data_IF_961934618785
#
_entry.id   IF_961934618785
#
_cell.length_a   1.000
_cell.length_b   1.000
_cell.length_c   1.000
_cell.angle_alpha   90.00
_cell.angle_beta   90.00
_cell.angle_gamma   90.00
#
_symmetry.space_group_name_H-M   'P 1'
#
loop_
_entity.id
_entity.type
_entity.pdbx_description
1 polymer ?
#
# COMPACT_ATOMS: atom_id res chain seq x y z
N UNK A 1 -7.27 1.96 12.98
CA UNK A 1 -8.12 2.35 12.69
C UNK A 1 -8.41 2.35 10.63
N UNK A 2 -9.23 1.25 10.36
CA UNK A 2 -9.37 0.29 9.35
C UNK A 2 -10.37 2.16 8.72
N UNK A 3 -9.83 2.79 7.36
CA UNK A 3 -10.33 2.95 6.65
C UNK A 3 -11.24 2.29 6.13
N UNK A 4 -13.14 3.18 6.29
CA UNK A 4 -14.01 2.38 6.12
C UNK A 4 -14.06 2.79 4.44
N UNK A 5 -13.75 1.57 3.61
CA UNK A 5 -13.85 1.38 2.77
C UNK A 5 -14.92 0.98 1.81
N UNK A 6 -15.67 1.61 1.35
CA UNK A 6 -16.82 2.50 0.34
C UNK A 6 -17.06 1.25 -0.67
N UNK A 7 -17.02 -0.17 0.04
CA UNK A 7 -17.08 -1.44 -0.97
C UNK A 7 -18.48 -1.36 -2.20
N UNK A 8 -19.03 -0.58 -2.06
CA UNK A 8 -20.10 0.05 -3.19
C UNK A 8 -19.17 0.99 -4.10
N UNK A 9 -18.96 1.58 -3.58
CA UNK A 9 -18.21 2.79 -4.47
C UNK A 9 -16.69 1.80 -5.42
N UNK A 10 -16.11 0.62 -4.49
CA UNK A 10 -15.14 -0.20 -5.25
C UNK A 10 -15.85 -0.67 -5.80
N UNK A 11 -17.12 -1.37 -6.22
CA UNK A 11 -17.77 -2.66 -6.55
C UNK A 11 -18.47 -1.48 -7.90
N UNK A 12 -18.39 -0.74 -7.85
CA UNK A 12 -19.26 -0.08 -9.24
C UNK A 12 -18.74 0.70 -9.40
N UNK A 13 -16.69 0.53 -9.19
CA UNK A 13 -15.90 1.17 -10.34
C UNK A 13 -15.39 -0.06 -11.32
N UNK A 14 -15.74 -0.89 -10.74
CA UNK A 14 -15.29 -2.23 -11.83
C UNK A 14 -15.36 -2.34 -13.00
N UNK A 15 -14.60 -2.45 -13.70
CA UNK A 15 -14.86 -2.26 -15.47
C UNK A 15 -15.71 -4.09 -15.71
N UNK A 16 -15.77 -4.82 -14.83
CA UNK A 16 -16.06 -5.80 -15.71
C UNK A 16 -17.68 -6.48 -14.77
N UNK A 17 -18.10 -6.73 -15.13
CA UNK A 17 -20.02 -6.61 -15.25
C UNK A 17 -19.88 -7.96 -13.90
N UNK A 18 -20.49 -7.21 -13.22
CA UNK A 18 -20.96 -8.41 -11.52
C UNK A 18 -22.29 -7.84 -11.24
N UNK A 19 -22.77 -8.98 -10.67
CA UNK A 19 -23.95 -8.94 -10.14
C UNK A 19 -24.12 -9.97 -8.46
N UNK A 20 -24.77 -9.80 -7.88
CA UNK A 20 -24.93 -10.38 -6.38
C UNK A 20 -26.40 -10.75 -6.30
N UNK A 21 -26.69 -12.42 -6.12
CA UNK A 21 -27.79 -13.44 -5.68
C UNK A 21 -27.70 -13.49 -4.69
N UNK A 22 -28.79 -13.20 -4.02
CA UNK A 22 -29.01 -14.39 -2.69
C UNK A 22 -29.61 -15.96 -2.70
N UNK A 23 -29.36 -16.90 -1.27
CA UNK A 23 -29.78 -18.15 -1.91
C UNK A 23 -30.85 -18.55 -2.60
N UNK A 24 -31.46 -17.88 -2.72
CA UNK A 24 -32.88 -18.09 -3.68
C UNK A 24 -33.01 -17.73 -4.94
N UNK A 25 -31.60 -17.24 -5.18
CA UNK A 25 -31.17 -16.47 -6.40
C UNK A 25 -32.16 -15.03 -7.17
N UNK A 26 -32.94 -14.29 -6.08
CA UNK A 26 -32.73 -12.77 -6.53
C UNK A 26 -31.52 -11.94 -6.45
N UNK A 27 -31.92 -11.03 -7.42
CA UNK A 27 -30.57 -10.25 -7.66
C UNK A 27 -30.48 -9.14 -6.48
N UNK A 28 -29.69 -8.70 -5.86
CA UNK A 28 -29.92 -7.98 -5.04
C UNK A 28 -28.67 -6.78 -5.19
N UNK A 29 -27.87 -7.00 -6.07
CA UNK A 29 -27.19 -5.98 -6.14
C UNK A 29 -26.67 -6.46 -7.89
N UNK A 30 -26.30 -5.16 -8.38
CA UNK A 30 -25.30 -5.11 -9.93
C UNK A 30 -24.97 -3.64 -10.09
N UNK A 31 -23.49 -3.95 -10.55
CA UNK A 31 -22.67 -2.77 -10.76
C UNK A 31 -23.03 -2.17 -12.08
N UNK A 32 -22.42 -0.86 -12.60
CA UNK A 32 -22.75 -0.21 -13.28
C UNK A 32 -22.65 -0.86 -14.72
N UNK A 33 -21.43 -2.00 -14.86
CA UNK A 33 -20.78 -2.41 -16.01
C UNK A 33 -21.91 -3.75 -16.43
N UNK A 34 -22.23 -4.26 -15.22
CA UNK A 34 -23.67 -5.35 -15.59
C UNK A 34 -24.77 -4.63 -15.96
N UNK A 35 -25.35 -3.35 -15.73
CA UNK A 35 -26.47 -2.78 -16.62
C UNK A 35 -25.99 -2.84 -18.03
N UNK A 36 -24.85 -2.22 -18.07
CA UNK A 36 -24.45 -1.73 -19.72
C UNK A 36 -24.35 -3.19 -20.46
N UNK A 37 -23.82 -4.09 -19.71
CA UNK A 37 -24.28 -5.17 -20.54
C UNK A 37 -25.40 -6.13 -21.06
N UNK A 38 -26.31 -6.11 -19.76
CA UNK A 38 -27.42 -6.35 -19.86
C UNK A 38 -28.49 -5.24 -20.21
N UNK A 39 -28.26 -4.28 -20.36
CA UNK A 39 -29.06 -3.14 -21.49
C UNK A 39 -30.08 -2.91 -20.61
N UNK A 40 -30.44 -3.11 -19.21
CA UNK A 40 -31.26 -3.23 -18.53
C UNK A 40 -30.67 -2.51 -17.43
N UNK A 41 -32.29 -1.40 -16.59
CA UNK A 41 -32.29 -0.67 -15.82
C UNK A 41 -31.82 -1.53 -14.47
N UNK A 42 -31.67 -0.76 -13.31
CA UNK A 42 -31.59 -0.85 -11.90
C UNK A 42 -33.18 -1.32 -11.50
N UNK A 43 -33.70 -0.90 -11.77
CA UNK A 43 -35.03 -1.29 -11.60
C UNK A 43 -36.06 -2.45 -11.86
N UNK A 44 -35.46 -2.55 -13.06
CA UNK A 44 -35.55 -4.11 -13.80
C UNK A 44 -34.93 -5.21 -13.24
N UNK A 45 -33.95 -5.01 -12.14
CA UNK A 45 -33.37 -6.18 -12.10
C UNK A 45 -33.37 -6.36 -10.42
N UNK A 46 -33.17 -5.50 -9.80
CA UNK A 46 -33.34 -5.66 -8.32
C UNK A 46 -34.43 -6.26 -7.40
N UNK A 47 -34.26 -7.03 -6.78
CA UNK A 47 -35.32 -7.70 -6.06
C UNK A 47 -36.49 -8.50 -7.07
N UNK A 48 -35.38 -8.87 -8.21
CA UNK A 48 -36.37 -10.17 -8.85
C UNK A 48 -35.40 -11.17 -9.01
N UNK A 49 -36.44 -12.48 -9.32
CA UNK A 49 -35.47 -13.93 -9.32
C UNK A 49 -35.07 -13.61 -10.79
N UNK A 50 -33.52 -14.46 -10.70
CA UNK A 50 -32.55 -14.08 -12.03
C UNK A 50 -33.10 -14.19 -12.96
N UNK A 51 -33.59 -15.51 -13.57
CA UNK A 51 -34.19 -15.96 -14.32
C UNK A 51 -35.29 -15.25 -15.08
N UNK A 52 -35.83 -14.67 -14.49
CA UNK A 52 -37.39 -13.42 -14.46
C UNK A 52 -37.38 -12.48 -15.00
N UNK A 53 -35.99 -11.61 -14.35
CA UNK A 53 -35.09 -10.45 -14.32
C UNK A 53 -34.40 -10.61 -16.06
N UNK A 54 -33.78 -11.54 -16.54
CA UNK A 54 -32.68 -12.03 -17.55
C UNK A 54 -33.88 -13.42 -18.10
N UNK A 55 -34.69 -13.15 -19.11
CA UNK A 55 -35.56 -14.40 -19.62
C UNK A 55 -35.14 -14.59 -20.90
N UNK A 56 -34.75 -16.06 -20.95
CA UNK A 56 -33.68 -16.66 -22.33
C UNK A 56 -34.73 -16.35 -23.31
N UNK A 57 -34.02 -16.07 -24.91
CA UNK A 57 -34.74 -16.41 -25.82
C UNK A 57 -35.69 -17.39 -26.07
N UNK A 58 -37.01 -17.47 -26.64
CA UNK A 58 -37.94 -18.18 -26.61
C UNK A 58 -37.54 -19.44 -27.42
N UNK A 59 -36.79 -19.23 -28.63
CA UNK A 59 -36.53 -20.23 -29.11
C UNK A 59 -35.65 -21.12 -28.83
N UNK A 60 -34.68 -20.65 -28.19
CA UNK A 60 -34.02 -21.52 -27.32
C UNK A 60 -33.98 -21.87 -25.69
N UNK A 61 -35.02 -22.29 -25.32
CA UNK A 61 -35.69 -22.24 -23.99
C UNK A 61 -35.30 -24.36 -23.97
N UNK A 62 -34.10 -24.31 -22.80
CA UNK A 62 -34.30 -25.79 -22.07
C UNK A 62 -33.01 -26.11 -21.45
N UNK A 63 -32.41 -25.71 -22.36
CA UNK A 63 -30.70 -26.10 -22.16
C UNK A 63 -29.82 -25.27 -21.34
N UNK A 64 -29.98 -24.08 -21.65
CA UNK A 64 -29.09 -23.25 -20.88
C UNK A 64 -29.13 -22.71 -19.63
N UNK A 65 -30.60 -22.12 -19.33
CA UNK A 65 -31.16 -22.05 -18.33
C UNK A 65 -31.22 -22.91 -17.43
N UNK A 66 -31.14 -24.79 -17.25
CA UNK A 66 -31.11 -25.58 -16.63
C UNK A 66 -30.31 -26.18 -16.18
N UNK A 67 -28.91 -25.75 -17.04
CA UNK A 67 -27.87 -25.76 -16.79
C UNK A 67 -27.35 -24.78 -15.66
N UNK A 68 -27.57 -23.58 -16.12
CA UNK A 68 -27.26 -22.51 -15.19
C UNK A 68 -27.89 -22.73 -13.50
N UNK A 69 -28.56 -23.35 -13.51
CA UNK A 69 -29.87 -23.23 -12.59
C UNK A 69 -29.43 -24.35 -11.78
N UNK A 70 -29.00 -25.60 -12.15
CA UNK A 70 -28.39 -26.98 -11.95
C UNK A 70 -26.84 -26.08 -11.19
N UNK A 71 -26.29 -25.29 -11.67
CA UNK A 71 -24.95 -24.52 -11.35
C UNK A 71 -25.17 -23.84 -10.22
N UNK A 72 -26.06 -23.17 -10.04
CA UNK A 72 -26.28 -22.27 -9.23
C UNK A 72 -26.66 -23.31 -7.67
N UNK A 73 -27.74 -24.06 -7.85
CA UNK A 73 -27.69 -24.73 -6.76
C UNK A 73 -27.27 -25.29 -6.17
N UNK A 74 -26.34 -26.32 -7.42
CA UNK A 74 -25.28 -27.25 -6.59
C UNK A 74 -23.55 -26.27 -5.68
N UNK A 75 -23.90 -24.80 -5.98
CA UNK A 75 -23.12 -23.79 -5.27
C UNK A 75 -23.56 -24.01 -4.33
N UNK A 76 -24.80 -23.06 -3.82
CA UNK A 76 -25.55 -23.15 -2.91
C UNK A 76 -25.47 -24.15 -2.01
N UNK A 77 -25.71 -25.52 -2.55
CA UNK A 77 -25.51 -27.21 -1.51
C UNK A 77 -24.03 -26.86 -1.09
N UNK A 78 -23.14 -26.79 -2.22
CA UNK A 78 -21.77 -27.48 -2.00
C UNK A 78 -20.89 -26.25 -1.26
N UNK A 79 -21.11 -25.18 -1.22
CA UNK A 79 -20.56 -23.95 -1.12
C UNK A 79 -19.48 -23.75 -1.73
N UNK A 80 -18.67 -24.36 -2.51
CA UNK A 80 -17.89 -24.55 -3.75
C UNK A 80 -18.22 -23.46 -5.14
N UNK A 81 -16.63 -22.66 -4.84
CA UNK A 81 -17.00 -21.72 -6.14
C UNK A 81 -17.11 -22.63 -7.85
N UNK A 82 -18.45 -22.29 -8.54
CA UNK A 82 -18.72 -22.59 -9.86
C UNK A 82 -18.66 -21.75 -11.12
N UNK A 83 -17.18 -22.47 -12.17
CA UNK A 83 -17.70 -21.58 -13.56
C UNK A 83 -18.15 -22.18 -14.14
N UNK A 84 -19.67 -21.86 -14.63
CA UNK A 84 -19.94 -21.79 -15.57
C UNK A 84 -19.70 -22.58 -17.23
N UNK A 85 -19.80 -23.08 -17.50
CA UNK A 85 -19.27 -23.45 -19.10
C UNK A 85 -19.44 -22.56 -19.72
N UNK A 86 -18.78 -22.11 -21.22
CA UNK A 86 -19.79 -21.14 -21.90
C UNK A 86 -20.75 -21.70 -22.47
N UNK A 87 -22.06 -20.35 -21.93
CA UNK A 87 -23.31 -20.80 -22.18
C UNK A 87 -23.52 -19.44 -23.32
N UNK A 88 -24.48 -20.10 -24.76
CA UNK A 88 -25.42 -19.45 -25.58
C UNK A 88 -26.29 -18.58 -24.36
N UNK A 89 -26.24 -17.11 -24.12
CA UNK A 89 -27.91 -16.64 -24.12
C UNK A 89 -27.75 -15.21 -24.17
N UNK A 90 -28.62 -15.68 -25.40
CA UNK A 90 -29.14 -14.24 -25.90
C UNK A 90 -29.94 -13.14 -25.34
N UNK A 91 -29.74 -11.94 -25.83
CA UNK A 91 -29.99 -10.49 -25.18
C UNK A 91 -30.61 -9.64 -26.12
N UNK A 92 -32.06 -9.05 -25.61
CA UNK A 92 -32.60 -8.02 -26.33
C UNK A 92 -31.98 -7.42 -27.42
N UNK A 93 -32.25 -7.15 -28.43
CA UNK A 93 -31.51 -6.67 -29.25
C UNK A 93 -32.03 -5.02 -29.50
N UNK A 94 -31.62 -4.02 -29.23
CA UNK A 94 -31.44 -2.67 -29.25
C UNK A 94 -32.88 -1.75 -30.40
N UNK A 95 -32.58 -2.00 -31.08
CA UNK A 95 -33.07 -1.51 -32.01
C UNK A 95 -34.21 -2.51 -32.88
N UNK A 96 -34.59 -3.78 -32.37
CA UNK A 96 -35.84 -4.49 -32.85
C UNK A 96 -37.04 -4.81 -31.74
N UNK A 97 -38.12 -4.70 -31.68
CA UNK A 97 -39.42 -4.48 -31.15
C UNK A 97 -39.46 -5.86 -30.40
N UNK A 98 -38.84 -7.35 -30.98
CA UNK A 98 -39.31 -8.65 -30.60
C UNK A 98 -37.54 -9.36 -31.10
N UNK A 99 -36.43 -8.67 -31.57
CA UNK A 99 -35.20 -9.53 -31.92
C UNK A 99 -34.57 -9.44 -30.62
N UNK A 100 -33.76 -10.69 -31.28
CA UNK A 100 -32.96 -11.45 -30.01
C UNK A 100 -31.94 -11.12 -30.47
N UNK A 101 -30.15 -10.99 -30.03
CA UNK A 101 -29.35 -10.79 -30.38
C UNK A 101 -27.97 -12.32 -29.72
N UNK A 102 -27.32 -13.01 -30.37
CA UNK A 102 -26.77 -13.94 -30.28
C UNK A 102 -25.64 -13.42 -29.30
N UNK A 103 -25.76 -14.18 -27.96
CA UNK A 103 -24.70 -13.82 -27.16
C UNK A 103 -23.94 -15.21 -26.55
N UNK A 104 -22.63 -15.11 -26.32
CA UNK A 104 -22.08 -15.79 -25.92
C UNK A 104 -21.43 -15.64 -24.45
N UNK A 105 -21.56 -16.39 -23.52
CA UNK A 105 -21.22 -15.82 -21.85
C UNK A 105 -20.12 -16.61 -21.48
N UNK A 106 -19.33 -15.98 -20.84
CA UNK A 106 -18.13 -16.96 -19.73
C UNK A 106 -18.75 -16.43 -18.75
N UNK A 107 -19.09 -17.33 -17.30
CA UNK A 107 -19.69 -16.85 -16.16
C UNK A 107 -19.02 -17.94 -14.96
N UNK A 108 -18.76 -16.69 -13.57
CA UNK A 108 -17.77 -17.42 -12.49
C UNK A 108 -18.56 -17.08 -11.75
N UNK A 109 -19.19 -17.72 -10.61
CA UNK A 109 -19.97 -17.45 -9.65
C UNK A 109 -19.29 -18.22 -8.26
N UNK A 110 -19.08 -17.42 -7.27
CA UNK A 110 -18.29 -17.03 -6.17
C UNK A 110 -19.15 -17.07 -4.91
N UNK A 111 -19.52 -18.33 -4.01
CA UNK A 111 -20.19 -17.75 -3.38
C UNK A 111 -19.34 -17.19 -1.63
N UNK A 112 -20.56 -16.45 -1.09
CA UNK A 112 -19.97 -15.76 0.10
C UNK A 112 -21.20 -16.71 1.20
N UNK A 113 -19.98 -17.10 2.26
CA UNK A 113 -21.14 -17.76 3.45
C UNK A 113 -21.33 -16.46 4.38
N UNK A 114 -22.46 -16.52 5.30
CA UNK A 114 -22.66 -16.21 6.28
C UNK A 114 -21.93 -16.60 7.88
N UNK A 115 -22.06 -16.13 8.83
CA UNK A 115 -21.31 -16.50 10.34
C UNK A 115 -21.63 -18.40 10.33
N UNK A 116 -22.91 -18.47 10.15
CA UNK A 116 -23.37 -19.64 10.21
C UNK A 116 -23.00 -20.67 9.79
N UNK A 117 -22.03 -20.02 8.37
CA UNK A 117 -21.57 -21.35 7.15
C UNK A 117 -22.12 -21.51 6.25
N UNK A 118 -23.27 -20.96 5.97
CA UNK A 118 -24.23 -21.23 4.94
C UNK A 118 -23.69 -20.37 3.53
N UNK A 119 -24.07 -20.54 2.66
CA UNK A 119 -24.19 -19.58 1.39
C UNK A 119 -25.11 -18.31 1.59
N UNK A 120 -24.80 -17.27 1.71
CA UNK A 120 -25.49 -16.22 1.78
C UNK A 120 -25.63 -14.89 0.98
N UNK A 121 -24.76 -14.72 -0.19
CA UNK A 121 -24.57 -14.67 -1.52
C UNK A 121 -23.58 -14.95 -2.12
N UNK A 122 -23.85 -15.06 -3.42
CA UNK A 122 -23.50 -15.31 -4.91
C UNK A 122 -23.10 -14.01 -5.70
N UNK A 123 -21.78 -14.26 -5.45
CA UNK A 123 -20.90 -13.08 -6.64
C UNK A 123 -21.11 -13.38 -8.22
N UNK A 124 -22.03 -13.07 -8.84
CA UNK A 124 -21.20 -13.61 -10.29
C UNK A 124 -20.59 -12.29 -11.35
N UNK A 125 -19.63 -12.99 -11.93
CA UNK A 125 -19.09 -11.85 -13.37
C UNK A 125 -19.16 -12.75 -13.98
N UNK A 126 -19.54 -12.27 -15.07
CA UNK A 126 -19.96 -12.14 -16.45
C UNK A 126 -18.94 -11.53 -17.62
N UNK A 127 -18.47 -11.99 -18.24
CA UNK A 127 -17.70 -12.29 -19.28
C UNK A 127 -18.52 -12.41 -20.80
N UNK A 128 -18.43 -11.07 -21.64
CA UNK A 128 -19.24 -11.78 -22.71
C UNK A 128 -17.61 -12.02 -24.23
N UNK A 129 -18.10 -13.39 -24.61
CA UNK A 129 -17.01 -13.93 -25.10
C UNK A 129 -17.43 -14.37 -26.84
N UNK A 130 -18.62 -13.38 -26.97
CA UNK A 130 -19.51 -13.61 -28.18
C UNK A 130 -18.60 -13.20 -29.62
N UNK A 131 -17.20 -12.42 -29.49
CA UNK A 131 -16.63 -12.04 -30.47
C UNK A 131 -15.51 -13.06 -30.80
N UNK A 132 -15.11 -13.87 -29.33
CA UNK A 132 -14.52 -15.23 -29.71
C UNK A 132 -14.86 -16.08 -30.34
N UNK A 133 -16.40 -16.38 -30.12
CA UNK A 133 -16.86 -17.40 -30.90
C UNK A 133 -17.64 -17.55 -31.77
N UNK A 134 -17.50 -16.06 -32.15
CA UNK A 134 -18.30 -16.35 -33.62
C UNK A 134 -17.61 -15.69 -34.65
N UNK A 135 -15.70 -15.95 -33.96
CA UNK A 135 -15.07 -15.33 -34.83
C UNK A 135 -15.23 -16.33 -36.75
N UNK A 136 -14.22 -15.92 -37.54
CA UNK A 136 -14.25 -16.62 -38.84
C UNK A 136 -14.02 -17.59 -38.73
N UNK A 137 -12.63 -17.59 -37.95
CA UNK A 137 -11.74 -18.51 -37.72
C UNK A 137 -12.82 -19.78 -36.76
N UNK A 138 -13.07 -19.37 -35.53
CA UNK A 138 -14.38 -20.11 -34.58
C UNK A 138 -14.84 -20.91 -35.56
N UNK A 139 -15.79 -20.33 -36.44
CA UNK A 139 -17.18 -20.73 -37.67
C UNK A 139 -16.21 -21.74 -38.50
N UNK A 140 -15.13 -21.66 -39.07
CA UNK A 140 -14.54 -22.62 -39.84
C UNK A 140 -14.07 -23.71 -39.63
N UNK A 141 -13.97 -23.57 -37.97
CA UNK A 141 -13.59 -25.02 -37.29
C UNK A 141 -15.00 -25.57 -36.87
N UNK A 142 -15.92 -24.98 -36.46
CA UNK A 142 -17.19 -25.55 -36.27
C UNK A 142 -17.88 -26.15 -37.03
N UNK A 143 -17.57 -26.11 -38.69
CA UNK A 143 -18.10 -26.43 -39.21
C UNK A 143 -17.52 -28.02 -40.14
N UNK A 144 -16.04 -28.00 -39.58
CA UNK A 144 -15.01 -29.19 -39.95
C UNK A 144 -15.73 -30.65 -38.82
N UNK A 145 -15.87 -29.80 -37.59
CA UNK A 145 -15.90 -30.91 -36.55
C UNK A 145 -16.49 -30.59 -35.50
N UNK A 146 -17.50 -30.98 -34.57
CA UNK A 146 -18.11 -30.89 -33.31
C UNK A 146 -16.90 -30.84 -32.55
N UNK A 147 -16.52 -31.85 -32.22
CA UNK A 147 -15.19 -32.28 -31.41
C UNK A 147 -14.22 -31.39 -31.18
N UNK A 148 -14.03 -30.94 -32.45
CA UNK A 148 -12.57 -29.55 -32.13
C UNK A 148 -13.01 -28.84 -31.46
N UNK A 149 -14.02 -28.42 -32.03
CA UNK A 149 -14.50 -27.05 -31.08
C UNK A 149 -15.24 -27.32 -29.59
N UNK A 150 -15.46 -28.08 -29.04
CA UNK A 150 -15.52 -28.96 -27.93
C UNK A 150 -14.20 -29.29 -26.99
N UNK A 151 -13.36 -29.73 -28.06
CA UNK A 151 -11.83 -29.90 -27.23
C UNK A 151 -10.86 -28.86 -27.34
N UNK A 152 -11.07 -27.57 -27.92
CA UNK A 152 -11.28 -26.56 -27.39
C UNK A 152 -11.08 -24.93 -26.94
N UNK A 153 -12.72 -25.43 -26.59
CA UNK A 153 -13.04 -25.02 -25.57
C UNK A 153 -12.64 -25.54 -23.91
N UNK A 154 -12.63 -27.04 -24.24
CA UNK A 154 -12.12 -27.73 -23.56
C UNK A 154 -10.91 -27.18 -22.58
N UNK A 155 -9.84 -26.85 -23.78
CA UNK A 155 -8.36 -26.39 -23.61
C UNK A 155 -8.58 -24.75 -22.85
N UNK A 156 -9.32 -24.00 -23.29
CA UNK A 156 -9.53 -22.43 -22.85
C UNK A 156 -9.94 -22.59 -21.60
N UNK A 157 -10.91 -23.35 -21.15
CA UNK A 157 -11.22 -23.88 -19.51
C UNK A 157 -10.23 -24.37 -18.94
N UNK A 158 -9.45 -24.94 -19.33
CA UNK A 158 -8.03 -25.62 -18.44
C UNK A 158 -6.95 -24.61 -18.11
N UNK A 159 -6.94 -23.55 -19.67
CA UNK A 159 -5.80 -22.53 -19.49
C UNK A 159 -6.50 -21.26 -18.56
N UNK A 160 -7.89 -21.24 -18.38
CA UNK A 160 -8.37 -19.77 -17.34
C UNK A 160 -8.25 -20.37 -16.14
N UNK A 161 -8.53 -21.71 -16.19
CA UNK A 161 -8.47 -22.45 -14.37
C UNK A 161 -6.96 -22.34 -13.87
N UNK A 162 -5.83 -22.90 -14.59
CA UNK A 162 -4.68 -22.55 -14.68
C UNK A 162 -4.52 -20.87 -14.24
N UNK A 163 -4.98 -20.34 -14.70
CA UNK A 163 -4.30 -18.50 -14.87
C UNK A 163 -5.02 -18.27 -13.52
N UNK A 164 -6.37 -18.39 -12.96
CA UNK A 164 -6.57 -17.99 -11.72
C UNK A 164 -6.27 -19.03 -10.87
N UNK A 165 -6.19 -20.33 -10.91
CA UNK A 165 -4.88 -20.16 -9.77
C UNK A 165 -3.75 -20.10 -9.53
N UNK A 166 -3.24 -20.05 -10.68
CA UNK A 166 -1.29 -19.23 -10.70
C UNK A 166 -1.58 -17.74 -9.59
N UNK A 167 -2.67 -17.38 -10.21
CA UNK A 167 -3.00 -15.80 -9.84
C UNK A 167 -3.43 -15.96 -8.39
N UNK A 168 -4.46 -16.91 -7.89
CA UNK A 168 -4.48 -16.85 -6.49
C UNK A 168 -3.35 -17.12 -5.56
N UNK A 169 -2.28 -18.28 -6.31
CA UNK A 169 -0.83 -18.96 -5.54
C UNK A 169 0.14 -17.36 -5.34
N UNK A 170 -0.18 -16.99 -6.50
CA UNK A 170 0.60 -15.39 -6.48
C UNK A 170 0.44 -14.16 -5.17
N UNK A 171 -0.96 -14.15 -5.60
CA UNK A 171 -1.50 -13.38 -4.07
C UNK A 171 -1.22 -13.66 -2.84
N UNK A 172 -1.62 -14.92 -2.46
CA UNK A 172 -1.18 -15.14 -1.36
C UNK A 172 0.24 -15.49 -0.89
N UNK A 173 1.08 -15.80 -1.70
CA UNK A 173 2.52 -15.90 -2.00
C UNK A 173 3.02 -14.19 -1.11
N UNK A 174 2.58 -13.03 -2.36
CA UNK A 174 2.87 -11.67 -2.21
C UNK A 174 2.13 -11.18 -1.27
N UNK A 175 1.04 -11.49 -0.45
CA UNK A 175 0.58 -11.61 0.50
C UNK A 175 1.26 -11.76 2.05
N UNK A 176 2.16 -13.60 2.24
CA UNK A 176 2.61 -13.25 2.84
C UNK A 176 4.07 -13.04 3.19
N UNK A 177 4.67 -12.65 1.81
CA UNK A 177 5.77 -12.07 1.92
C UNK A 177 5.80 -10.52 2.84
N UNK A 178 4.36 -9.71 2.41
CA UNK A 178 4.70 -8.50 2.98
C UNK A 178 3.97 -9.08 4.49
N UNK A 179 3.18 -9.82 4.95
CA UNK A 179 3.50 -10.12 6.33
C UNK A 179 4.98 -10.29 7.17
N UNK A 180 5.39 -10.60 6.74
CA UNK A 180 6.69 -11.26 6.62
C UNK A 180 7.53 -9.87 6.89
N UNK A 181 7.83 -9.23 5.78
CA UNK A 181 8.34 -8.38 5.63
C UNK A 181 7.97 -7.04 6.78
N UNK A 182 6.56 -6.66 7.25
CA UNK A 182 6.14 -5.98 8.29
C UNK A 182 6.65 -6.71 9.31
N UNK A 183 6.15 -7.69 10.28
CA UNK A 183 6.83 -8.04 11.17
C UNK A 183 8.39 -7.84 11.83
N UNK A 184 8.94 -8.24 10.06
CA UNK A 184 10.41 -7.83 10.36
C UNK A 184 10.71 -6.59 10.83
N UNK A 185 10.38 -5.37 9.69
CA UNK A 185 10.22 -4.31 9.96
C UNK A 185 10.12 -3.81 11.36
N UNK A 186 8.81 -4.02 12.18
CA UNK A 186 8.35 -4.15 13.65
C UNK A 186 8.91 -4.79 14.63
N UNK A 187 9.92 -5.62 14.46
CA UNK A 187 11.13 -6.07 15.43
C UNK A 187 12.54 -5.45 14.93
N UNK A 188 12.67 -4.89 14.08
CA UNK A 188 13.69 -3.97 13.62
C UNK A 188 13.96 -2.56 14.21
N UNK A 189 12.39 -1.78 14.13
CA UNK A 189 12.18 -0.70 14.62
C UNK A 189 11.98 -1.17 16.43
N UNK A 190 12.72 -1.04 16.87
CA UNK A 190 12.98 -1.00 18.16
C UNK A 190 11.74 0.45 18.75
N UNK A 191 10.60 0.17 19.31
CA UNK A 191 9.65 1.20 19.84
C UNK A 191 10.64 1.97 21.07
N UNK A 192 11.18 2.93 20.94
CA UNK A 192 11.82 3.82 22.34
C UNK A 192 10.69 3.39 22.76
N UNK A 193 10.58 3.72 24.69
CA UNK A 193 10.07 3.74 25.34
C UNK A 193 9.38 5.27 26.12
N UNK A 194 8.55 5.75 25.05
CA UNK A 194 7.69 6.78 24.67
C UNK A 194 7.01 7.30 26.06
N UNK A 195 6.77 6.46 26.55
CA UNK A 195 6.20 6.75 28.04
C UNK A 195 7.13 7.32 28.93
N UNK A 196 8.16 7.22 28.92
CA UNK A 196 9.69 7.67 29.41
C UNK A 196 9.74 9.62 28.97
N UNK A 197 9.06 9.79 27.52
CA UNK A 197 9.70 11.03 26.75
C UNK A 197 8.33 11.28 26.41
N UNK A 198 7.77 11.98 27.04
CA UNK A 198 6.37 13.04 27.05
C UNK A 198 6.35 14.03 26.10
N UNK A 199 7.74 14.72 25.56
CA UNK A 199 8.14 15.55 24.79
C UNK A 199 8.93 15.07 23.49
N UNK A 200 8.35 13.52 23.16
CA UNK A 200 8.81 13.32 22.05
C UNK A 200 7.78 12.74 21.65
N UNK A 201 7.50 12.94 20.20
CA UNK A 201 6.24 12.36 19.52
C UNK A 201 6.91 11.89 17.89
N UNK A 202 6.84 10.91 17.84
CA UNK A 202 7.44 10.16 16.36
C UNK A 202 5.93 9.70 15.18
N UNK A 203 6.41 10.01 13.81
CA UNK A 203 5.38 9.18 12.79
C UNK A 203 6.66 8.30 12.46
N UNK A 204 5.82 7.31 11.81
CA UNK A 204 6.37 6.29 10.69
C UNK A 204 5.71 5.78 9.44
N UNK A 205 5.43 6.33 8.48
CA UNK A 205 4.47 6.20 7.10
C UNK A 205 5.12 5.23 6.20
N UNK A 206 4.85 4.35 6.06
CA UNK A 206 5.50 3.26 4.64
C UNK A 206 4.63 4.27 3.17
N UNK A 207 5.53 3.96 2.51
CA UNK A 207 4.88 3.93 0.97
C UNK A 207 3.97 3.48 0.83
N UNK A 208 2.59 3.54 -0.02
CA UNK A 208 2.11 2.87 -0.35
C UNK A 208 2.17 2.05 -1.36
N UNK A 209 3.17 2.23 -2.56
CA UNK A 209 3.28 1.52 -3.92
C UNK A 209 3.73 0.20 -3.33
N UNK A 210 4.42 0.06 -2.79
CA UNK A 210 5.73 -1.07 -2.41
C UNK A 210 5.10 -2.28 -1.02
N UNK A 211 5.87 -3.46 -1.15
CA UNK A 211 6.02 -4.17 -0.06
C UNK A 211 5.90 -3.74 1.31
N UNK A 212 5.46 -2.64 1.55
CA UNK A 212 5.26 -1.62 2.32
C UNK A 212 6.61 -1.63 4.08
N UNK A 213 7.25 -1.77 3.43
CA UNK A 213 8.69 -2.22 3.98
C UNK A 213 10.01 -1.25 3.42
N UNK A 214 10.06 -0.01 4.43
CA UNK A 214 10.38 0.97 4.41
C UNK A 214 12.40 0.96 4.43
N UNK A 215 13.34 1.93 3.76
CA UNK A 215 14.76 1.97 4.11
C UNK A 215 15.01 2.20 4.97
N UNK A 216 14.31 3.32 5.46
CA UNK A 216 14.19 4.63 6.26
C UNK A 216 13.86 4.23 8.02
N UNK A 217 14.64 5.02 8.81
CA UNK A 217 14.65 5.06 10.41
C UNK A 217 14.47 5.78 11.22
N UNK A 218 14.44 5.76 12.65
CA UNK A 218 14.49 6.55 13.36
C UNK A 218 15.27 5.77 14.44
N UNK A 219 15.56 6.12 15.83
CA UNK A 219 16.71 5.77 16.96
C UNK A 219 16.19 6.49 18.16
N UNK A 220 16.18 6.45 19.35
CA UNK A 220 15.93 7.11 20.65
C UNK A 220 17.14 5.99 21.33
N UNK A 221 18.05 6.65 22.04
CA UNK A 221 18.72 5.94 22.80
C UNK A 221 18.87 6.52 24.05
N UNK A 222 18.69 6.34 25.19
CA UNK A 222 19.12 7.18 26.73
C UNK A 222 20.20 6.77 26.92
N UNK A 223 21.44 7.83 27.22
CA UNK A 223 22.60 7.97 27.61
C UNK A 223 22.65 8.61 28.99
N UNK A 224 22.61 7.98 29.73
CA UNK A 224 22.26 8.54 31.47
C UNK A 224 23.73 9.01 31.62
N UNK A 225 23.89 10.61 32.99
CA UNK A 225 22.13 10.80 34.00
C UNK A 225 21.44 11.68 32.65
N UNK A 226 21.80 12.47 32.20
CA UNK A 226 21.12 13.80 31.36
C UNK A 226 20.90 14.03 30.29
N UNK A 227 20.94 12.89 29.22
CA UNK A 227 21.68 12.73 27.91
C UNK A 227 20.80 11.90 27.16
N UNK A 228 20.08 12.14 25.99
CA UNK A 228 19.70 11.09 24.91
C UNK A 228 20.19 11.04 23.71
N UNK A 229 20.28 10.45 22.57
CA UNK A 229 20.67 10.61 21.41
C UNK A 229 19.43 9.94 20.29
N UNK A 230 19.36 10.70 19.75
CA UNK A 230 18.08 10.87 18.41
C UNK A 230 18.94 10.71 16.86
N UNK A 231 18.67 9.63 16.37
CA UNK A 231 18.74 9.27 14.93
C UNK A 231 17.73 9.77 14.14
N UNK A 232 17.94 10.07 12.52
CA UNK A 232 16.97 9.99 11.61
C UNK A 232 18.09 9.28 10.49
N UNK A 233 17.82 8.02 9.76
CA UNK A 233 18.13 8.02 8.22
C UNK A 233 17.59 7.35 7.67
N UNK A 234 18.34 7.11 5.78
CA UNK A 234 17.65 6.29 5.11
C UNK A 234 18.15 5.73 4.25
N UNK A 235 18.50 4.25 3.99
CA UNK A 235 18.86 3.27 3.10
C UNK A 235 18.41 3.61 1.32
N UNK A 236 18.97 3.77 0.81
CA UNK A 236 18.71 3.54 -0.88
C UNK A 236 17.94 2.53 -1.23
N UNK A 237 16.68 2.48 -2.10
CA UNK A 237 16.11 1.58 -2.36
C UNK A 237 15.05 0.92 -1.57
N UNK A 238 14.05 0.19 -1.96
CA UNK A 238 13.02 -0.22 -0.92
C UNK A 238 12.84 -1.84 -0.98
N UNK A 239 11.97 -2.11 -0.50
CA UNK A 239 11.65 -3.67 0.34
C UNK A 239 12.68 -4.14 1.34
N UNK A 240 12.27 -5.63 1.18
CA UNK A 240 12.79 -6.35 2.30
C UNK A 240 14.31 -6.10 2.59
N UNK A 241 14.92 -5.84 1.34
CA UNK A 241 16.62 -5.86 1.50
C UNK A 241 17.01 -4.13 1.92
N UNK A 242 16.49 -3.59 1.30
CA UNK A 242 16.43 -2.38 2.21
C UNK A 242 16.10 -2.22 3.71
N UNK A 243 15.27 -3.02 4.06
CA UNK A 243 14.21 -3.01 5.44
C UNK A 243 16.10 -3.80 6.21
N UNK A 244 16.50 -4.44 5.82
CA UNK A 244 17.78 -5.36 5.76
C UNK A 244 18.60 -4.71 6.41
N UNK A 245 19.22 -4.21 5.41
CA UNK A 245 20.81 -3.05 5.76
C UNK A 245 19.75 -2.03 6.70
N UNK A 246 18.90 -1.44 6.40
CA UNK A 246 18.40 -0.35 7.63
C UNK A 246 18.43 -0.80 9.09
N UNK A 247 17.90 -2.10 9.55
CA UNK A 247 17.78 -2.98 10.69
C UNK A 247 19.71 -2.77 11.32
N UNK A 248 20.42 -3.14 10.30
CA UNK A 248 21.82 -3.77 10.37
C UNK A 248 22.71 -1.96 10.74
N UNK A 249 22.58 -1.30 10.07
CA UNK A 249 22.60 -0.06 10.08
C UNK A 249 21.95 1.08 11.72
N UNK A 250 20.95 0.65 11.85
CA UNK A 250 20.36 1.29 12.80
C UNK A 250 20.86 0.73 13.79
N UNK A 251 20.97 -0.85 14.42
CA UNK A 251 21.15 -1.58 15.26
C UNK A 251 22.99 -1.10 15.53
N UNK A 252 23.74 -0.81 14.55
CA UNK A 252 25.05 -0.93 14.69
C UNK A 252 25.14 0.55 15.54
N UNK A 253 24.94 1.83 14.91
CA UNK A 253 24.74 3.49 15.09
C UNK A 253 24.31 3.08 17.20
N UNK A 254 23.12 2.57 17.45
CA UNK A 254 22.29 2.49 18.22
C UNK A 254 23.73 1.99 19.24
N UNK A 255 24.43 0.99 18.79
CA UNK A 255 25.44 0.15 20.03
C UNK A 255 26.57 1.14 20.13
N UNK A 256 26.76 1.71 18.95
CA UNK A 256 28.16 2.83 18.72
C UNK A 256 28.22 3.98 19.88
N UNK A 257 26.98 4.77 19.58
CA UNK A 257 26.24 6.04 20.38
C UNK A 257 26.50 5.43 22.10
N UNK A 258 25.98 4.59 22.20
CA UNK A 258 26.43 4.22 23.79
C UNK A 258 27.74 4.09 24.39
N UNK A 259 29.00 3.65 23.43
CA UNK A 259 30.14 3.40 23.98
C UNK A 259 30.53 4.53 23.24
N UNK A 260 30.64 5.48 22.59
CA UNK A 260 31.19 6.80 21.98
C UNK A 260 30.18 7.63 21.57
N UNK A 261 30.13 8.46 23.00
CA UNK A 261 29.03 9.47 22.81
C UNK A 261 29.44 10.41 22.39
N UNK A 262 29.85 10.64 20.91
CA UNK A 262 30.05 11.84 19.93
C UNK A 262 29.46 11.40 18.58
N UNK A 263 28.38 12.25 18.32
CA UNK A 263 27.77 11.84 16.99
C UNK A 263 28.37 11.80 15.97
N UNK A 264 29.59 12.21 15.67
CA UNK A 264 30.64 12.91 14.51
C UNK A 264 31.30 10.83 14.72
N UNK A 265 31.76 10.40 15.74
CA UNK A 265 32.80 9.11 15.27
C UNK A 265 31.52 7.51 15.57
N UNK A 266 30.01 8.06 16.38
CA UNK A 266 29.59 7.37 15.66
C UNK A 266 29.12 7.28 14.21
N UNK A 267 28.96 8.10 13.50
CA UNK A 267 28.78 8.43 11.78
C UNK A 267 29.91 7.95 11.26
N UNK A 268 31.26 8.18 11.61
CA UNK A 268 32.25 7.60 11.34
C UNK A 268 32.16 6.14 11.07
N UNK A 269 32.22 5.37 12.65
CA UNK A 269 32.16 3.83 12.78
C UNK A 269 31.06 3.45 11.69
N UNK A 270 29.78 4.24 11.76
CA UNK A 270 29.20 3.56 10.95
C UNK A 270 29.14 3.69 9.64
N UNK A 271 29.86 4.61 9.13
CA UNK A 271 30.32 4.66 7.45
C UNK A 271 31.50 3.83 6.96
N UNK A 272 32.45 3.02 8.27
CA UNK A 272 33.24 2.17 7.91
C UNK A 272 32.90 1.05 7.68
N UNK A 273 31.75 0.68 8.59
CA UNK A 273 30.82 -0.69 8.63
C UNK A 273 29.92 -0.28 7.18
N UNK A 274 28.92 0.49 7.18
CA UNK A 274 28.31 0.43 5.61
C UNK A 274 29.37 -0.07 4.40
N UNK A 275 30.85 0.14 3.95
CA UNK A 275 31.20 -0.34 3.15
C UNK A 275 31.25 -1.37 3.66
N UNK A 276 31.47 -2.30 4.33
CA UNK A 276 31.62 -3.58 4.56
C UNK A 276 30.46 -4.46 4.16
N UNK A 277 28.85 -3.98 4.03
CA UNK A 277 27.58 -4.24 4.03
C UNK A 277 27.09 -4.52 2.81
N UNK A 278 27.04 -5.37 1.65
CA UNK A 278 26.17 -4.78 0.80
C UNK A 278 25.17 -3.97 0.25
N UNK A 279 25.27 -3.00 -0.38
CA UNK A 279 23.87 -2.39 -0.53
C UNK A 279 23.76 -0.60 0.50
N UNK A 280 24.36 -0.74 1.46
CA UNK A 280 24.46 0.08 2.43
C UNK A 280 25.25 1.00 2.31
N UNK A 281 25.76 1.03 0.94
CA UNK A 281 26.85 2.15 0.49
C UNK A 281 25.37 3.86 -0.10
N UNK A 282 25.93 4.80 0.27
CA UNK A 282 25.59 6.22 0.25
C UNK A 282 24.01 5.88 1.01
N UNK A 283 23.90 5.49 2.09
CA UNK A 283 22.72 5.65 3.04
C UNK A 283 23.13 6.58 3.92
N UNK A 284 22.30 7.59 4.13
CA UNK A 284 22.25 8.79 4.91
C UNK A 284 21.96 8.28 6.21
N UNK A 285 22.27 9.69 6.93
CA UNK A 285 22.19 8.99 8.50
C UNK A 285 22.21 10.06 9.23
N UNK A 286 21.33 11.13 10.44
CA UNK A 286 21.60 12.50 11.40
C UNK A 286 21.87 11.74 12.44
N UNK A 287 23.11 12.21 13.16
CA UNK A 287 22.62 11.96 14.72
C UNK A 287 22.71 12.93 15.77
N UNK A 288 21.82 13.28 16.47
CA UNK A 288 22.08 13.78 17.73
C UNK A 288 22.16 13.66 18.82
N UNK A 289 22.68 14.08 19.98
CA UNK A 289 22.94 13.97 21.11
C UNK A 289 22.47 15.34 21.89
N UNK A 290 21.16 15.32 22.47
CA UNK A 290 20.49 16.24 23.73
C UNK A 290 21.02 15.97 24.97
N UNK A 291 22.15 16.92 25.14
CA UNK A 291 22.19 17.48 27.06
C UNK A 291 21.31 18.65 27.74
N UNK A 292 20.81 17.16 28.64
CA UNK A 292 19.16 18.49 28.75
C UNK A 292 19.89 19.18 30.14
N UNK A 293 20.90 18.68 30.81
CA UNK A 293 22.00 19.52 31.46
C UNK A 293 22.69 21.08 31.53
N UNK A 294 23.08 20.73 30.39
CA UNK A 294 24.03 21.87 29.61
C UNK A 294 23.30 22.91 29.00
N UNK A 295 21.67 21.95 28.10
CA UNK A 295 21.12 22.22 27.31
C UNK A 295 21.87 22.66 25.87
N UNK A 296 22.26 21.88 25.57
CA UNK A 296 23.45 21.34 24.52
C UNK A 296 22.71 20.62 23.16
N UNK A 297 22.43 20.93 22.02
CA UNK A 297 22.52 19.75 20.65
C UNK A 297 24.27 19.99 20.12
N UNK A 298 24.06 18.95 20.17
CA UNK A 298 25.33 18.41 19.48
C UNK A 298 25.11 17.54 18.12
N UNK A 299 25.42 17.59 16.91
CA UNK A 299 25.06 17.08 15.63
C UNK A 299 26.12 16.67 14.92
N UNK A 300 25.93 15.16 13.95
CA UNK A 300 26.85 15.47 12.88
C UNK A 300 25.63 14.49 11.81
N UNK A 301 25.90 14.97 10.55
CA UNK A 301 25.02 14.78 9.46
C UNK A 301 25.63 14.07 8.36
N UNK A 302 25.40 12.50 8.08
CA UNK A 302 26.03 11.90 6.74
C UNK A 302 24.91 11.80 5.38
N UNK A 303 25.14 13.11 5.00
CA UNK A 303 24.26 13.13 3.81
C UNK A 303 22.95 13.43 3.74
N UNK A 304 22.17 13.03 5.02
CA UNK A 304 20.57 13.66 5.36
C UNK A 304 20.08 15.10 5.01
N UNK A 305 19.17 15.19 5.00
CA UNK A 305 18.37 16.82 5.06
C UNK A 305 18.39 16.95 6.35
N UNK A 306 18.34 18.50 6.58
CA UNK A 306 19.49 18.69 7.88
C UNK A 306 18.09 19.08 8.49
N UNK A 307 17.91 18.31 10.22
CA UNK A 307 17.56 19.22 10.79
C UNK A 307 16.65 20.22 11.28
N UNK A 308 16.07 20.65 11.61
CA UNK A 308 15.31 21.99 12.02
C UNK A 308 14.98 22.17 13.45
N UNK A 309 15.20 23.50 14.10
CA UNK A 309 15.81 24.02 15.25
C UNK A 309 14.60 24.84 15.11
N UNK A 310 12.98 25.24 15.58
CA UNK A 310 11.98 25.90 15.93
C UNK A 310 12.05 26.78 17.03
N UNK A 311 12.27 27.77 17.21
CA UNK A 311 11.98 28.65 18.03
C UNK A 311 10.69 29.01 18.21
N UNK A 312 10.31 29.45 19.76
CA UNK A 312 9.35 29.97 20.29
C UNK A 312 8.42 31.33 19.87
N UNK A 313 9.56 32.20 19.05
CA UNK A 313 9.38 33.26 18.33
C UNK A 313 9.04 33.28 16.76
N UNK A 314 8.74 31.51 16.34
CA UNK A 314 8.46 31.12 15.04
C UNK A 314 9.81 31.17 13.52
N UNK A 315 10.82 31.58 14.60
CA UNK A 315 12.24 31.29 13.44
C UNK A 315 12.43 30.14 13.54
N UNK A 316 13.27 29.65 12.73
CA UNK A 316 13.72 28.11 12.01
C UNK A 316 15.36 28.74 11.74
N UNK A 317 16.24 27.68 12.48
CA UNK A 317 17.64 27.17 12.34
C UNK A 317 17.92 25.75 11.62
N UNK A 318 18.42 25.95 10.52
CA UNK A 318 18.89 24.40 9.85
C UNK A 318 20.04 23.79 10.54
N UNK A 319 20.18 22.95 10.90
CA UNK A 319 21.21 22.36 11.48
C UNK A 319 22.01 21.46 10.48
N UNK A 320 22.90 22.52 9.28
CA UNK A 320 23.58 22.39 8.32
C UNK A 320 25.19 21.98 8.62
N UNK A 321 25.75 22.86 9.84
CA UNK A 321 26.78 23.51 9.81
C UNK A 321 28.03 21.89 9.64
N UNK A 322 27.42 20.80 10.01
CA UNK A 322 28.13 19.77 10.23
C UNK A 322 27.58 18.30 9.15
N UNK A 323 27.53 19.35 8.05
CA UNK A 323 27.10 17.94 6.66
C UNK A 323 28.17 17.13 6.26
N UNK A 324 28.45 16.35 5.84
CA UNK A 324 29.50 15.30 5.23
C UNK A 324 28.60 14.41 4.31
N UNK A 325 29.58 13.39 3.64
CA UNK A 325 28.52 12.69 2.37
C UNK A 325 27.95 11.86 2.89
N UNK A 326 27.32 10.87 2.18
CA UNK A 326 26.58 10.07 2.77
C UNK A 326 27.55 8.78 3.53
N UNK A 327 27.08 7.76 3.86
CA UNK A 327 27.71 6.50 4.62
C UNK A 327 28.45 5.65 3.75
N UNK A 328 29.79 5.48 3.98
CA UNK A 328 30.81 4.51 2.91
C UNK A 328 31.28 5.29 1.72
N UNK A 329 30.62 6.48 1.20
CA UNK A 329 31.34 7.22 0.07
C UNK A 329 32.64 7.75 0.11
N UNK A 330 33.23 7.77 1.48
CA UNK A 330 34.03 8.60 1.21
C UNK A 330 35.36 8.36 0.90
N UNK A 331 35.73 8.59 0.20
CA UNK A 331 37.52 8.00 -0.16
C UNK A 331 38.19 7.29 0.58
N UNK A 332 38.69 8.87 1.45
CA UNK A 332 39.85 8.66 2.05
C UNK A 332 39.16 8.94 3.77
N UNK A 333 39.83 8.17 5.19
CA UNK A 333 39.67 7.93 6.37
C UNK A 333 39.98 9.89 6.93
N UNK A 334 38.90 10.17 6.99
CA UNK A 334 38.99 12.27 7.60
C UNK A 334 37.52 12.06 8.48
N UNK A 335 38.37 12.64 9.92
CA UNK A 335 37.20 12.72 10.76
C UNK A 335 35.81 13.43 10.36
N UNK A 336 34.70 13.11 10.68
CA UNK A 336 33.43 13.87 10.26
C UNK A 336 33.19 15.21 11.16
N UNK A 337 32.29 16.16 10.91
CA UNK A 337 32.21 16.92 11.14
C UNK A 337 31.37 17.29 12.44
N UNK A 338 31.85 17.87 13.48
CA UNK A 338 30.36 17.76 14.34
C UNK A 338 30.17 19.04 14.38
N UNK A 339 29.13 19.80 14.76
CA UNK A 339 28.12 21.00 15.49
C UNK A 339 27.82 20.80 16.77
N UNK A 340 27.86 21.78 17.52
CA UNK A 340 27.00 21.91 18.77
C UNK A 340 25.97 23.43 18.85
N UNK A 341 25.14 23.50 19.36
CA UNK A 341 24.26 24.94 19.78
C UNK A 341 23.72 24.62 20.86
N UNK A 342 23.56 25.98 21.65
CA UNK A 342 22.21 25.81 22.86
C UNK A 342 21.16 25.94 22.34
N UNK A 343 20.05 25.36 23.05
CA UNK A 343 19.03 25.32 23.20
C UNK A 343 18.07 26.34 24.06
N UNK A 344 17.34 26.89 24.18
CA UNK A 344 16.29 27.23 24.84
C UNK A 344 15.14 26.41 25.32
N UNK A 345 14.36 26.67 26.32
CA UNK A 345 13.04 25.78 26.63
C UNK A 345 12.39 26.07 26.01
N UNK A 346 11.50 25.25 25.05
CA UNK A 346 10.12 25.61 24.16
C UNK A 346 10.81 25.47 23.31
N UNK A 347 12.04 25.61 22.74
CA UNK A 347 12.08 25.16 21.04
C UNK A 347 11.52 23.42 21.18
N UNK A 348 11.62 23.24 19.49
CA UNK A 348 11.21 22.23 18.80
C UNK A 348 12.07 21.29 18.02
N UNK A 349 12.88 20.55 18.58
CA UNK A 349 13.69 20.03 17.24
C UNK A 349 12.52 18.77 16.40
N UNK A 350 13.35 18.98 14.77
CA UNK A 350 12.43 18.23 13.92
C UNK A 350 13.39 17.53 13.13
N UNK A 351 13.34 16.20 13.16
CA UNK A 351 13.92 15.28 11.96
C UNK A 351 13.22 14.90 11.46
N UNK A 352 13.50 14.21 9.94
CA UNK A 352 12.41 13.90 9.30
C UNK A 352 13.76 13.17 7.88
N UNK A 353 12.96 12.38 7.38
CA UNK A 353 13.86 11.62 6.05
C UNK A 353 13.09 12.70 4.45
N UNK A 354 13.05 12.36 3.49
CA UNK A 354 13.20 13.11 2.67
C UNK A 354 12.02 12.87 1.80
N UNK A 355 11.15 11.66 1.63
CA UNK A 355 9.82 11.71 1.67
C UNK A 355 8.74 12.73 2.40
N UNK A 356 8.62 12.99 3.70
CA UNK A 356 8.24 14.53 3.99
C UNK A 356 8.34 15.16 3.07
N UNK A 357 9.48 16.17 2.34
CA UNK A 357 9.74 17.03 2.18
C UNK A 357 9.43 17.15 0.04
N UNK A 358 10.21 15.87 -0.20
CA UNK A 358 10.24 15.71 -1.44
C UNK A 358 9.27 15.40 -2.46
N UNK A 359 9.16 16.18 -3.53
CA UNK A 359 8.11 15.59 -4.26
C UNK A 359 8.42 15.98 -5.93
N UNK A 360 8.00 14.78 -6.87
CA UNK A 360 8.67 14.54 -8.08
C UNK A 360 8.43 15.85 -9.05
N UNK A 361 8.00 16.80 -8.97
CA UNK A 361 7.85 17.81 -9.83
C UNK A 361 8.66 19.36 -9.32
N UNK A 362 8.84 18.99 -8.04
CA UNK A 362 9.68 20.50 -7.38
C UNK A 362 10.78 20.18 -7.15
N UNK A 363 11.48 21.44 -6.45
CA UNK A 363 12.73 21.66 -5.61
C UNK A 363 13.19 21.17 -3.99
N UNK A 364 13.79 20.23 -4.02
CA UNK A 364 13.66 20.13 -2.48
C UNK A 364 13.55 21.10 -1.77
N UNK A 365 14.38 22.30 -2.23
CA UNK A 365 14.23 23.72 -0.86
C UNK A 365 12.78 24.12 -0.98
N UNK A 366 11.77 24.06 -2.11
CA UNK A 366 10.19 24.17 -1.81
C UNK A 366 9.61 23.62 -0.97
N UNK A 367 10.02 22.28 -0.96
CA UNK A 367 9.67 21.46 0.17
C UNK A 367 9.81 21.75 1.94
N UNK A 368 11.17 22.54 1.86
CA UNK A 368 11.41 22.27 3.09
C UNK A 368 11.20 24.05 3.80
N UNK A 369 10.69 25.10 2.68
CA UNK A 369 10.05 26.13 3.27
C UNK A 369 8.51 25.46 3.39
N UNK A 370 7.87 24.57 2.74
CA UNK A 370 7.03 24.40 3.41
C UNK A 370 6.58 23.88 4.74
N UNK A 371 8.12 23.16 5.07
CA UNK A 371 7.68 22.64 6.34
C UNK A 371 7.89 23.33 6.89
N UNK A 372 8.89 24.17 7.12
CA UNK A 372 9.42 25.16 8.40
C UNK A 372 8.05 26.50 8.24
N UNK A 373 7.60 26.59 7.14
CA UNK A 373 6.02 27.41 6.93
C UNK A 373 5.17 26.80 7.93
N UNK A 374 5.00 25.48 7.97
CA UNK A 374 4.03 24.72 8.35
C UNK A 374 4.43 24.69 10.54
N UNK A 375 5.80 24.66 10.38
CA UNK A 375 6.08 24.56 11.76
C UNK A 375 6.16 25.62 12.41
N UNK A 376 6.45 26.81 11.78
CA UNK A 376 6.21 28.07 12.14
C UNK A 376 4.34 28.36 12.80
N UNK A 377 3.67 27.90 12.07
CA UNK A 377 2.17 28.21 12.44
C UNK A 377 1.67 27.37 13.21
N UNK A 378 2.05 26.56 13.36
CA UNK A 378 1.59 25.32 14.22
C UNK A 378 2.50 25.13 15.51
N UNK A 379 3.59 25.98 15.76
CA UNK A 379 4.40 26.32 16.68
C UNK A 379 4.13 25.88 18.31
N UNK A 380 2.61 26.04 18.32
CA UNK A 380 2.18 25.99 20.16
C UNK A 380 1.75 24.99 20.45
N UNK A 381 1.52 23.78 19.46
CA UNK A 381 1.40 22.69 19.52
C UNK A 381 2.12 21.72 20.88
N UNK A 382 1.76 21.02 21.36
CA UNK A 382 2.60 19.33 21.95
C UNK A 382 2.68 18.85 20.85
N UNK A 383 3.64 18.07 20.74
CA UNK A 383 4.76 17.72 19.99
C UNK A 383 3.88 16.23 18.98
N UNK A 384 2.62 15.67 19.71
CA UNK A 384 2.23 14.59 19.11
C UNK A 384 0.93 15.33 18.06
N UNK A 385 0.36 16.53 18.47
CA UNK A 385 -0.75 17.06 17.56
C UNK A 385 -0.07 18.09 16.67
N UNK A 386 1.00 18.58 17.32
CA UNK A 386 2.30 19.05 15.66
C UNK A 386 2.35 17.99 14.89
N UNK A 387 3.17 17.07 15.20
CA UNK A 387 3.13 15.56 13.94
C UNK A 387 1.87 15.89 13.30
N UNK A 388 1.02 15.33 13.84
CA UNK A 388 -0.02 14.88 12.70
C UNK A 388 -0.32 16.51 12.00
N UNK A 389 -0.11 17.54 12.80
CA UNK A 389 -0.60 18.93 11.83
C UNK A 389 -0.09 18.87 10.46
N UNK A 390 1.53 18.64 10.80
CA UNK A 390 2.72 18.64 9.52
C UNK A 390 2.43 17.66 8.65
N UNK A 391 1.58 16.27 8.88
CA UNK A 391 1.53 15.82 7.78
C UNK A 391 0.23 16.11 7.64
N UNK A 392 -0.55 16.66 7.98
CA UNK A 392 -1.92 17.08 6.95
C UNK A 392 -1.63 17.89 6.43
N UNK A 393 -1.20 19.36 6.79
CA UNK A 393 -0.60 20.43 5.69
C UNK A 393 0.22 19.97 4.72
N UNK A 394 0.96 19.17 4.67
CA UNK A 394 2.16 18.73 3.49
C UNK A 394 1.21 17.95 2.96
N UNK A 395 0.31 17.30 3.27
CA UNK A 395 -0.53 16.41 2.30
C UNK A 395 -0.10 15.36 1.74
N UNK A 396 0.42 14.49 3.34
CA UNK A 396 1.16 13.00 3.16
C UNK A 396 0.05 12.06 3.18
N UNK A 397 -1.39 12.46 3.25
CA UNK A 397 -2.67 12.00 3.55
C UNK A 397 -2.85 11.31 2.04
N UNK A 398 -2.52 12.47 0.88
CA UNK A 398 -2.74 11.65 -0.19
C UNK A 398 -2.03 10.53 -0.87
N UNK A 399 -1.10 9.92 -0.50
CA UNK A 399 -0.37 8.87 -1.04
C UNK A 399 0.68 9.57 -1.12
N UNK A 400 1.58 8.80 -0.09
CA UNK A 400 3.18 8.64 0.09
C UNK A 400 3.77 8.49 -1.47
N UNK A 401 4.29 8.45 -2.22
CA UNK A 401 5.35 8.08 -2.82
C UNK A 401 7.02 7.45 -2.42
N UNK A 402 7.10 7.88 -1.76
CA UNK A 402 8.34 7.30 -0.76
C UNK A 402 7.47 6.99 0.94
N UNK A 403 9.26 6.51 2.05
CA UNK A 403 8.97 6.56 2.75
C UNK A 403 9.27 7.60 3.81
N UNK A 404 8.53 8.02 5.17
CA UNK A 404 8.80 9.29 6.04
C UNK A 404 8.39 8.66 7.44
N UNK A 405 10.16 8.72 7.85
CA UNK A 405 10.01 9.26 9.60
C UNK A 405 10.48 10.78 9.86
N UNK A 406 9.23 11.03 10.75
CA UNK A 406 9.38 12.26 11.50
C UNK A 406 9.47 11.67 13.00
N UNK A 407 10.23 13.24 13.41
CA UNK A 407 10.62 12.89 15.21
C UNK A 407 10.19 14.19 15.48
N UNK A 408 9.85 14.52 16.31
CA UNK A 408 9.05 15.67 16.65
C UNK A 408 9.55 16.51 18.24
N UNK A 409 10.32 16.65 18.86
CA UNK A 409 11.34 16.91 20.29
C UNK A 409 11.08 18.56 20.74
N UNK A 410 10.47 18.50 21.93
CA UNK A 410 10.03 19.84 22.74
C UNK A 410 10.82 19.74 23.86
N UNK A 411 11.95 20.60 23.46
CA UNK A 411 13.02 20.89 24.39
C UNK A 411 13.25 21.79 25.42
#
# INVERSE_FOLDING_TARGET
MTADIDFTAFFDATPSPYLVLDADLVIRYVNPACLRTAGRTEDELIGKYFFDALPENPGFRDEAERNLKASLHRLVHTGKPETAVLQRYDVPAPDQQDGFEERWWSMIHTPLRGPDGTVKWIIQQVTDVTACVLSPRARQLSEESPERTRSMAAELYARARELHRLNRELRQAHAREQQVAVTLQEAMLSVPDLDRHTNIAVRYLPATASLNVCGDWYDIVDLPPDRYAVAVGDVVGHGLHAAAIMGMLRSALSAVIRAIPSPAQALEVLGLYARAVDGAMAATAVKILIDTRSRLIIYSNAGHPPPILLHPDGTCDLLDQATDPPLGTREHHVPRPQAGLPYIPGDILVLYTDGLIERRDEDIDAGLERLTTALAQDRALPPDPLADALLTRLNVAGGVSDDIALVVIRL
#
